data_IF_686259679054
#
_entry.id   IF_686259679054
#
_cell.length_a   1.000
_cell.length_b   1.000
_cell.length_c   1.000
_cell.angle_alpha   90.00
_cell.angle_beta   90.00
_cell.angle_gamma   90.00
#
_symmetry.space_group_name_H-M   'P 1'
#
loop_
_entity.id
_entity.type
_entity.pdbx_description
1 polymer ?
#
# COMPACT_ATOMS: atom_id res chain seq x y z
N UNK A 1 1.60 8.32 26.22
CA UNK A 1 1.98 7.15 26.06
C UNK A 1 2.30 6.23 24.97
N UNK A 2 3.28 4.80 25.26
CA UNK A 2 3.07 4.57 23.86
C UNK A 2 3.02 3.16 23.40
N UNK A 3 2.45 2.58 22.33
CA UNK A 3 2.03 1.50 22.55
C UNK A 3 2.55 0.58 21.02
N UNK A 4 2.99 -0.64 21.43
CA UNK A 4 3.43 -2.13 20.30
C UNK A 4 3.14 -3.04 20.23
N UNK A 5 1.76 -3.22 19.68
CA UNK A 5 1.30 -3.86 18.93
C UNK A 5 0.23 -4.66 17.93
N UNK A 6 0.40 -5.48 17.35
CA UNK A 6 -0.43 -6.48 15.82
C UNK A 6 -0.02 -5.50 14.93
N UNK A 7 1.71 -4.73 15.28
CA UNK A 7 2.38 -4.30 13.98
C UNK A 7 2.38 -2.52 14.09
N UNK A 8 1.24 -2.34 15.17
CA UNK A 8 1.28 -0.85 15.13
C UNK A 8 2.50 -0.66 16.35
N UNK A 9 3.24 0.28 16.32
CA UNK A 9 3.86 1.28 16.84
C UNK A 9 3.72 2.67 17.19
N UNK A 10 3.37 3.24 18.00
CA UNK A 10 2.96 4.32 18.12
C UNK A 10 2.67 5.15 19.50
N UNK A 11 2.79 6.53 19.24
CA UNK A 11 2.76 7.36 20.55
C UNK A 11 0.68 7.82 20.16
N UNK A 12 0.31 7.41 21.76
CA UNK A 12 -1.01 7.74 22.01
C UNK A 12 -1.40 9.08 23.23
N UNK A 13 -1.90 9.94 22.46
CA UNK A 13 -2.31 11.05 23.21
C UNK A 13 -3.89 11.18 23.16
N UNK A 14 -4.61 11.87 24.48
CA UNK A 14 -5.86 12.32 24.56
C UNK A 14 -6.46 12.13 25.76
N UNK A 15 -7.71 12.01 25.83
CA UNK A 15 -8.29 12.07 27.31
C UNK A 15 -9.63 11.32 26.93
N UNK A 16 -9.99 10.16 28.26
CA UNK A 16 -11.10 8.96 28.33
C UNK A 16 -11.49 9.35 29.32
N UNK A 17 -12.61 9.79 29.56
CA UNK A 17 -13.78 9.18 30.59
C UNK A 17 -13.87 7.87 31.29
N UNK A 18 -13.30 7.55 32.04
CA UNK A 18 -13.96 5.69 32.25
C UNK A 18 -15.10 5.99 33.48
N UNK A 19 -16.29 5.16 32.71
CA UNK A 19 -17.76 4.92 33.89
C UNK A 19 -17.62 3.68 33.93
N UNK A 20 -17.65 3.40 35.17
CA UNK A 20 -18.18 1.72 35.33
C UNK A 20 -19.36 1.65 36.13
N UNK A 21 -20.38 0.79 35.73
CA UNK A 21 -21.48 0.59 36.71
C UNK A 21 -22.03 -0.56 36.58
N UNK A 22 -23.15 -1.12 37.01
CA UNK A 22 -23.80 -2.66 36.71
C UNK A 22 -24.08 -2.88 35.99
N UNK A 23 -24.06 -2.27 34.33
CA UNK A 23 -24.64 -2.84 32.82
C UNK A 23 -22.70 -3.03 31.94
N UNK A 24 -21.62 -2.58 32.82
CA UNK A 24 -20.47 -2.87 32.14
C UNK A 24 -19.66 -1.65 32.52
N UNK A 25 -18.41 -1.60 31.64
CA UNK A 25 -17.27 -1.04 31.27
C UNK A 25 -17.61 0.32 30.21
N UNK A 26 -18.43 1.24 30.50
CA UNK A 26 -17.77 2.54 29.44
C UNK A 26 -17.11 3.95 29.62
N UNK A 27 -16.67 3.51 28.54
CA UNK A 27 -15.29 5.22 27.78
C UNK A 27 -16.09 6.03 26.83
N UNK A 28 -15.81 6.61 26.79
CA UNK A 28 -16.48 8.46 26.43
C UNK A 28 -15.19 9.27 26.13
N UNK A 29 -14.82 9.65 25.34
CA UNK A 29 -13.75 10.99 24.95
C UNK A 29 -12.94 10.15 23.48
N UNK A 30 -11.77 10.83 23.31
CA UNK A 30 -11.40 10.67 22.15
C UNK A 30 -9.78 10.50 22.44
N UNK A 31 -8.91 9.70 21.24
CA UNK A 31 -7.58 9.03 21.65
C UNK A 31 -7.25 9.37 19.98
N UNK A 32 -5.51 10.25 20.29
CA UNK A 32 -5.07 10.93 18.95
C UNK A 32 -3.83 9.76 19.11
N UNK A 33 -3.49 9.82 17.56
CA UNK A 33 -2.33 9.30 16.94
C UNK A 33 -1.71 10.19 16.41
N UNK A 34 -0.92 10.83 17.00
CA UNK A 34 0.12 12.08 16.76
C UNK A 34 1.29 11.31 15.83
N UNK A 35 1.62 9.98 16.04
CA UNK A 35 2.90 9.65 15.85
C UNK A 35 2.66 8.45 15.69
N UNK A 36 2.92 7.51 14.60
CA UNK A 36 3.00 6.31 14.21
C UNK A 36 3.11 5.44 12.87
N UNK A 37 3.49 3.97 13.26
CA UNK A 37 4.20 2.91 12.08
C UNK A 37 3.62 2.05 12.44
N UNK A 38 3.15 1.44 11.30
CA UNK A 38 2.25 -0.01 10.99
C UNK A 38 3.30 -0.83 10.42
N UNK A 39 3.85 -1.73 10.52
CA UNK A 39 4.29 -2.48 10.65
C UNK A 39 3.67 -3.95 9.97
N UNK A 40 2.89 -4.34 9.05
CA UNK A 40 2.33 -5.72 8.65
C UNK A 40 2.26 -6.05 7.11
N UNK A 41 3.02 -7.13 7.32
CA UNK A 41 2.60 -7.86 5.44
C UNK A 41 3.11 -7.51 5.27
N UNK A 42 4.49 -7.17 5.48
CA UNK A 42 5.49 -6.83 4.09
C UNK A 42 5.22 -5.47 4.48
N UNK A 43 4.44 -4.70 4.47
CA UNK A 43 4.05 -3.00 4.53
C UNK A 43 4.50 -2.04 5.69
N UNK A 44 5.07 -0.88 5.06
CA UNK A 44 5.13 0.14 6.38
C UNK A 44 4.93 0.97 5.58
N UNK A 45 3.55 1.46 6.72
CA UNK A 45 3.43 2.55 7.06
C UNK A 45 3.22 3.43 7.85
N UNK A 46 3.82 4.91 7.15
CA UNK A 46 3.31 5.65 8.58
C UNK A 46 1.95 6.32 8.70
N UNK A 47 1.62 6.30 9.91
CA UNK A 47 0.53 7.10 10.79
C UNK A 47 0.50 8.53 10.42
N UNK A 48 -0.25 9.45 9.39
CA UNK A 48 -0.69 10.56 9.21
C UNK A 48 -1.22 11.33 10.04
N UNK A 49 -2.98 10.56 10.58
CA UNK A 49 -3.58 11.19 11.44
C UNK A 49 -4.67 9.32 11.88
N UNK A 50 -4.69 9.66 12.87
CA UNK A 50 -4.94 8.64 13.35
C UNK A 50 -5.96 9.14 14.97
N UNK A 51 -7.72 9.28 14.95
CA UNK A 51 -8.43 9.51 15.79
C UNK A 51 -9.32 8.52 16.28
N UNK A 52 -9.45 7.59 17.61
CA UNK A 52 -10.30 6.80 18.15
C UNK A 52 -11.12 7.87 18.76
N UNK A 53 -12.83 7.71 18.50
CA UNK A 53 -13.64 8.42 19.53
C UNK A 53 -14.25 7.25 19.88
N UNK A 54 -14.46 7.23 21.47
CA UNK A 54 -15.00 6.61 22.02
C UNK A 54 -16.55 7.02 22.83
N UNK A 55 -17.76 6.42 22.81
CA UNK A 55 -19.05 6.84 22.79
C UNK A 55 -19.65 5.60 23.90
N UNK A 56 -19.29 5.14 24.81
CA UNK A 56 -19.82 4.08 25.54
C UNK A 56 -19.07 2.59 25.20
N UNK A 57 -19.36 1.71 23.92
CA UNK A 57 -18.62 0.49 24.61
C UNK A 57 -17.04 0.39 24.51
N UNK A 58 -16.59 -0.21 25.31
CA UNK A 58 -14.86 0.45 25.00
C UNK A 58 -13.66 -0.52 23.82
N UNK A 59 -14.83 -1.45 23.28
CA UNK A 59 -14.46 -2.24 22.12
C UNK A 59 -14.52 -1.29 20.74
N UNK A 60 -15.42 -1.01 20.47
CA UNK A 60 -16.43 -0.26 19.01
C UNK A 60 -16.24 0.89 19.65
N UNK A 61 -15.01 2.09 18.91
CA UNK A 61 -14.77 3.30 19.40
C UNK A 61 -14.83 3.24 17.56
N UNK A 62 -15.33 4.32 17.39
CA UNK A 62 -15.59 5.04 15.76
C UNK A 62 -13.63 5.17 15.64
N UNK A 63 -13.24 5.01 14.35
CA UNK A 63 -11.79 4.85 13.65
C UNK A 63 -12.03 5.95 12.60
N UNK A 64 -10.97 7.11 12.44
CA UNK A 64 -10.74 7.76 11.62
C UNK A 64 -9.15 8.14 10.84
N UNK A 65 -8.44 6.82 10.75
CA UNK A 65 -6.91 6.76 10.63
C UNK A 65 -6.45 6.50 9.27
N UNK A 66 -5.79 7.36 8.90
CA UNK A 66 -4.72 7.37 7.73
C UNK A 66 -3.22 7.36 7.69
N UNK A 67 -2.94 6.22 6.87
CA UNK A 67 -1.31 5.81 6.85
C UNK A 67 -1.27 5.89 4.99
N UNK A 68 0.40 6.11 4.94
CA UNK A 68 0.69 6.39 3.79
C UNK A 68 1.90 5.20 3.77
N UNK A 69 2.27 4.78 2.56
CA UNK A 69 3.84 4.08 2.22
C UNK A 69 4.74 4.91 2.96
N UNK A 70 5.59 4.27 3.76
CA UNK A 70 6.62 5.11 3.23
C UNK A 70 7.70 6.13 2.26
N UNK A 71 7.57 6.84 1.80
CA UNK A 71 7.86 7.94 0.92
C UNK A 71 8.98 7.38 0.53
N UNK A 72 10.54 6.81 0.91
CA UNK A 72 11.43 6.40 1.19
C UNK A 72 11.68 5.28 0.51
N UNK A 73 10.58 4.42 0.16
CA UNK A 73 10.24 2.93 -0.26
C UNK A 73 9.38 3.05 -1.15
N UNK A 74 8.98 4.60 -1.94
CA UNK A 74 8.29 4.77 -3.19
C UNK A 74 8.31 5.41 -3.82
N UNK A 75 8.35 5.19 -5.49
CA UNK A 75 8.52 5.55 -6.74
C UNK A 75 8.34 7.00 -7.14
N UNK A 76 8.51 7.89 -8.32
CA UNK A 76 7.72 8.35 -8.85
C UNK A 76 6.96 9.85 -7.93
N UNK A 77 7.66 9.69 -6.51
CA UNK A 77 6.89 10.65 -5.65
C UNK A 77 5.87 10.97 -5.44
N UNK A 78 5.11 9.47 -5.63
CA UNK A 78 3.55 9.07 -5.28
C UNK A 78 3.37 8.71 -3.76
N UNK A 79 2.20 9.25 -3.19
CA UNK A 79 1.89 9.07 -1.63
C UNK A 79 0.83 7.90 -2.15
N UNK A 80 0.77 6.87 -1.54
CA UNK A 80 -0.01 5.65 -1.68
C UNK A 80 -0.45 5.46 -0.40
N UNK A 81 -1.68 5.45 -0.18
CA UNK A 81 -2.29 4.84 1.60
C UNK A 81 -3.49 4.07 1.35
N UNK A 82 -3.81 4.40 2.38
CA UNK A 82 -5.14 3.93 3.44
C UNK A 82 -5.72 4.55 4.24
N UNK A 83 -6.95 5.03 4.18
CA UNK A 83 -7.85 5.33 4.76
C UNK A 83 -8.97 4.35 5.36
N UNK A 84 -9.02 4.27 7.18
CA UNK A 84 -10.20 3.30 7.77
C UNK A 84 -11.21 4.16 9.07
N UNK A 85 -12.23 4.02 7.94
CA UNK A 85 -13.15 4.96 8.77
C UNK A 85 -14.63 3.89 9.54
N UNK A 86 -14.89 4.12 10.23
CA UNK A 86 -16.27 3.68 10.95
C UNK A 86 -16.19 2.78 12.26
N UNK A 87 -17.37 1.85 12.51
CA UNK A 87 -16.79 1.71 14.14
C UNK A 87 -15.91 0.66 13.53
N UNK A 88 -15.19 0.16 15.12
CA UNK A 88 -13.74 -0.65 14.92
C UNK A 88 -14.26 -2.23 14.38
N UNK A 89 -15.22 -2.74 14.57
CA UNK A 89 -16.32 -4.16 14.31
C UNK A 89 -16.64 -4.12 13.09
N UNK A 90 -16.80 -3.01 12.38
CA UNK A 90 -17.26 -2.80 11.09
C UNK A 90 -16.19 -1.62 10.37
N UNK A 91 -15.25 -1.88 10.32
CA UNK A 91 -14.41 -0.51 9.41
C UNK A 91 -14.29 -0.89 8.25
N UNK A 92 -14.78 0.79 7.36
CA UNK A 92 -13.99 0.52 5.84
C UNK A 92 -12.69 1.15 5.54
N UNK A 93 -12.32 -0.02 4.53
CA UNK A 93 -10.89 0.22 3.89
C UNK A 93 -11.26 1.10 2.73
N UNK A 94 -10.37 2.31 2.64
CA UNK A 94 -10.24 3.06 1.34
C UNK A 94 -8.63 3.26 1.04
N UNK A 95 -8.29 2.65 -0.19
CA UNK A 95 -7.14 3.39 -0.94
C UNK A 95 -6.85 4.47 -1.63
N UNK A 96 -5.99 5.22 -1.30
CA UNK A 96 -6.19 6.92 -1.99
C UNK A 96 -4.48 6.31 -2.80
N UNK A 97 -4.41 7.54 -3.41
CA UNK A 97 -3.10 7.88 -3.69
C UNK A 97 -3.29 9.52 -4.33
N UNK A 98 -2.16 10.11 -4.07
CA UNK A 98 -1.48 11.10 -4.70
C UNK A 98 -0.50 11.43 -5.85
N UNK A 99 -0.17 11.62 -6.97
CA UNK A 99 -2.02 12.24 -7.51
C UNK A 99 -3.09 11.29 -7.56
N UNK A 100 -3.70 11.69 -7.45
CA UNK A 100 -5.35 10.94 -7.65
C UNK A 100 -5.03 9.36 -9.09
N UNK A 101 -5.22 7.98 -8.57
CA UNK A 101 -5.22 7.70 -9.97
C UNK A 101 -6.21 6.09 -9.42
N UNK A 102 -6.47 5.21 -10.19
CA UNK A 102 -7.39 4.52 -10.25
C UNK A 102 -7.14 3.03 -9.10
N UNK A 103 -8.04 2.53 -8.65
CA UNK A 103 -7.33 2.18 -7.08
C UNK A 103 -6.66 0.48 -7.37
N UNK A 104 -6.97 0.19 -8.43
CA UNK A 104 -5.43 -0.80 -8.57
C UNK A 104 -4.00 -0.34 -8.84
N UNK A 105 -3.89 1.17 -9.37
CA UNK A 105 -3.01 1.54 -9.32
C UNK A 105 -1.99 1.90 -7.91
N UNK A 106 -2.68 2.90 -7.17
CA UNK A 106 -2.61 3.34 -5.92
C UNK A 106 -2.09 2.14 -5.36
N UNK A 107 -3.30 0.88 -5.54
CA UNK A 107 -3.03 -0.50 -4.31
C UNK A 107 -1.25 -0.94 -4.76
N UNK A 108 -0.98 -0.97 -6.09
CA UNK A 108 -0.07 -1.28 -6.60
C UNK A 108 1.21 -0.20 -6.42
N UNK A 109 1.25 0.65 -6.32
CA UNK A 109 2.08 1.31 -5.45
C UNK A 109 2.26 0.99 -3.55
N UNK A 110 0.83 1.09 -3.23
CA UNK A 110 0.63 0.86 -1.53
C UNK A 110 1.44 -0.62 -1.50
N UNK A 111 1.25 -1.87 -2.23
CA UNK A 111 1.91 -3.18 -1.94
C UNK A 111 3.79 -3.34 -2.42
N UNK A 112 3.73 -2.53 -3.58
CA UNK A 112 5.09 -2.52 -4.34
C UNK A 112 6.02 -1.50 -4.53
N UNK A 113 5.27 -0.37 -3.89
CA UNK A 113 6.05 0.95 -3.73
C UNK A 113 6.27 1.69 -5.45
N UNK A 114 6.07 1.24 -6.45
CA UNK A 114 6.08 1.44 -7.85
C UNK A 114 4.88 1.06 -8.25
N UNK A 115 4.00 1.91 -9.57
CA UNK A 115 3.24 1.89 -10.51
C UNK A 115 3.00 0.27 -11.10
N UNK A 116 1.91 0.14 -12.17
CA UNK A 116 2.02 -1.14 -12.57
C UNK A 116 2.31 -0.29 -13.69
N UNK A 117 3.63 -0.85 -14.13
CA UNK A 117 4.39 -0.93 -15.57
C UNK A 117 3.48 -1.49 -16.27
N UNK A 118 2.76 -0.11 -17.34
CA UNK A 118 2.32 -0.50 -18.60
C UNK A 118 3.07 -1.02 -19.37
N UNK A 119 2.74 -2.72 -19.28
CA UNK A 119 4.08 -4.29 -19.76
C UNK A 119 3.47 -3.72 -21.56
N UNK A 120 3.98 -2.46 -22.51
CA UNK A 120 3.20 -2.32 -23.15
C UNK A 120 4.74 -1.38 -24.19
N UNK A 121 5.92 -1.85 -23.78
CA UNK A 121 7.03 -1.24 -24.76
C UNK A 121 8.11 -2.17 -24.78
N UNK A 122 8.36 -3.40 -24.19
CA UNK A 122 8.96 -4.23 -24.38
C UNK A 122 8.63 -5.75 -25.24
N UNK A 123 7.78 -5.78 -25.56
CA UNK A 123 7.23 -6.79 -26.85
C UNK A 123 7.41 -6.68 -27.72
N UNK A 124 7.16 -5.22 -28.40
CA UNK A 124 8.13 -5.07 -29.78
C UNK A 124 9.47 -4.71 -29.81
N UNK A 125 10.02 -4.20 -28.50
CA UNK A 125 11.84 -4.36 -28.80
C UNK A 125 12.44 -5.54 -28.79
N UNK A 126 11.80 -6.51 -27.78
CA UNK A 126 12.24 -8.18 -28.12
C UNK A 126 12.17 -8.80 -28.79
N UNK A 127 10.80 -8.57 -30.08
CA UNK A 127 10.24 -9.59 -31.00
C UNK A 127 11.09 -8.83 -32.06
N UNK A 128 11.37 -7.31 -32.02
CA UNK A 128 12.20 -6.68 -33.30
C UNK A 128 13.97 -7.20 -33.22
N UNK A 129 14.19 -7.83 -31.58
CA UNK A 129 15.48 -8.13 -31.22
C UNK A 129 15.59 -10.17 -32.14
N UNK A 130 14.53 -10.42 -31.74
CA UNK A 130 14.42 -11.89 -32.00
C UNK A 130 14.33 -11.89 -33.40
N UNK A 131 13.64 -11.70 -34.07
CA UNK A 131 13.16 -11.84 -35.89
C UNK A 131 15.16 -11.17 -36.29
N UNK A 132 15.59 -10.22 -35.61
CA UNK A 132 16.87 -9.69 -36.16
C UNK A 132 17.85 -10.90 -36.14
N UNK A 133 17.70 -11.48 -34.95
CA UNK A 133 18.75 -12.88 -34.41
C UNK A 133 18.55 -13.87 -35.31
N UNK A 134 17.02 -14.21 -35.52
CA UNK A 134 16.48 -15.33 -36.29
C UNK A 134 17.25 -15.29 -38.14
N UNK A 135 16.91 -14.24 -38.35
CA UNK A 135 17.23 -13.52 -39.88
C UNK A 135 18.38 -13.84 -40.23
N UNK A 136 19.49 -13.74 -39.23
CA UNK A 136 20.74 -13.76 -39.11
C UNK A 136 21.19 -15.32 -39.37
N UNK A 137 20.63 -16.14 -38.44
CA UNK A 137 20.72 -17.49 -38.21
C UNK A 137 20.15 -18.22 -39.53
N UNK A 138 18.82 -17.81 -39.97
CA UNK A 138 18.72 -18.52 -41.83
C UNK A 138 19.94 -17.74 -42.40
N UNK A 139 19.80 -16.45 -42.80
CA UNK A 139 20.82 -16.14 -43.68
C UNK A 139 21.89 -17.05 -43.74
N UNK A 140 22.84 -17.02 -42.24
CA UNK A 140 23.56 -18.23 -42.61
C UNK A 140 23.53 -19.23 -42.93
N UNK A 141 22.61 -19.87 -42.65
CA UNK A 141 22.64 -21.60 -43.19
C UNK A 141 22.55 -21.08 -45.05
N UNK A 142 21.77 -20.37 -45.27
CA UNK A 142 21.56 -20.53 -47.14
C UNK A 142 22.85 -20.10 -47.05
N UNK A 143 23.51 -19.24 -46.93
CA UNK A 143 25.41 -18.50 -47.50
C UNK A 143 26.08 -19.91 -47.58
N UNK A 144 25.93 -20.78 -46.41
CA UNK A 144 27.25 -22.56 -46.06
C UNK A 144 26.41 -23.17 -47.26
N UNK A 145 25.19 -23.41 -47.31
CA UNK A 145 24.67 -24.66 -48.07
C UNK A 145 24.67 -24.02 -49.85
N UNK A 146 24.84 -23.07 -50.17
CA UNK A 146 25.52 -21.89 -51.14
C UNK A 146 27.04 -22.53 -51.79
N UNK A 147 28.15 -22.12 -50.80
CA UNK A 147 29.24 -22.66 -51.24
C UNK A 147 29.76 -24.21 -50.96
N UNK A 148 28.61 -24.64 -50.95
CA UNK A 148 28.63 -26.24 -51.12
C UNK A 148 28.13 -27.12 -52.16
N UNK A 149 28.32 -26.03 -53.35
CA UNK A 149 27.72 -26.38 -54.43
C UNK A 149 28.58 -26.01 -55.51
N UNK A 150 29.39 -25.56 -55.02
CA UNK A 150 30.64 -24.53 -56.01
C UNK A 150 32.11 -24.86 -56.04
#
# INVERSE_FOLDING_TARGET
MRIDAFGLKARLTGDLNVVQDKQGLGLNGQINIPEGRFHAYGQDLIVRKGELLFSGPPDQPYLNIEAIRNPDATEDDVIAGVRVTGLADEPKAEIFSDPAMSQQAALSYLLRGQGLESDQSDSAAMTSMLIGLGLRKVARLWVKSARRLA
#
